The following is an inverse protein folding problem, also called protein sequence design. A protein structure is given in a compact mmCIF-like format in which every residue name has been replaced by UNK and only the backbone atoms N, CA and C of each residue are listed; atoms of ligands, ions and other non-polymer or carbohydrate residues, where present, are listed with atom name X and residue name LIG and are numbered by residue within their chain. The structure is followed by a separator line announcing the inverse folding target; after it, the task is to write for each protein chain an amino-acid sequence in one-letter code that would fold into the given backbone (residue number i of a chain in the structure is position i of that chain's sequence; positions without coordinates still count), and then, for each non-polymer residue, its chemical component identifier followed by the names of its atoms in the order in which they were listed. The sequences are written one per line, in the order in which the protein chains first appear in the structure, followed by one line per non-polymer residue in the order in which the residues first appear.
data_IF_784738842556
#
_entry.id   IF_784738842556
#
_cell.length_a   1.000
_cell.length_b   1.000
_cell.length_c   1.000
_cell.angle_alpha   90.00
_cell.angle_beta   90.00
_cell.angle_gamma   90.00
#
_symmetry.space_group_name_H-M   'P 1'
#
loop_
_entity.id
_entity.type
_entity.pdbx_description
1 polymer ?
#
# COMPACT_ATOMS: atom_id res chain seq x y z
N UNK A 1 -0.15 -15.13 9.67
CA UNK A 1 0.62 -14.05 9.01
C UNK A 1 1.62 -13.84 7.57
N UNK A 2 1.23 -13.53 6.64
CA UNK A 2 1.45 -13.40 5.52
C UNK A 2 2.48 -12.59 5.29
N UNK A 3 3.00 -11.35 6.09
CA UNK A 3 3.48 -10.57 6.10
C UNK A 3 3.44 -9.14 7.40
N UNK A 4 4.69 -9.21 7.60
CA UNK A 4 4.46 -8.16 9.22
C UNK A 4 5.51 -7.70 8.97
N UNK A 5 5.26 -5.78 8.95
CA UNK A 5 6.39 -4.95 9.22
C UNK A 5 5.86 -3.73 10.11
N UNK A 6 6.43 -2.69 10.04
CA UNK A 6 6.32 -1.51 10.55
C UNK A 6 4.93 -0.23 10.06
N UNK A 7 4.57 -0.82 9.00
CA UNK A 7 3.57 0.52 8.40
C UNK A 7 2.32 -0.57 7.35
N UNK A 8 2.88 -1.79 7.35
CA UNK A 8 1.65 -2.99 7.00
C UNK A 8 1.83 -4.25 7.38
N UNK A 9 0.25 -4.97 7.97
CA UNK A 9 0.85 -6.26 8.14
C UNK A 9 -0.50 -6.66 6.67
N UNK A 10 0.02 -7.98 6.62
CA UNK A 10 -0.84 -9.04 5.76
C UNK A 10 -1.01 -10.14 6.62
N UNK A 11 -2.68 -10.65 6.38
CA UNK A 11 -3.00 -11.62 7.45
C UNK A 11 -4.46 -12.22 6.67
N UNK A 12 -3.86 -13.93 6.49
CA UNK A 12 -5.82 -14.15 5.92
C UNK A 12 -6.78 -14.27 7.26
N UNK A 13 -7.74 -13.94 6.99
CA UNK A 13 -9.03 -13.44 7.78
C UNK A 13 -9.51 -14.81 8.00
N UNK A 14 -10.18 -15.28 6.72
CA UNK A 14 -11.67 -16.29 6.94
C UNK A 14 -11.45 -16.21 5.20
N UNK A 15 -11.54 -17.56 5.02
CA UNK A 15 -11.98 -18.08 3.72
C UNK A 15 -11.33 -17.80 2.59
N UNK A 16 -10.09 -17.83 2.89
CA UNK A 16 -8.88 -17.70 1.71
C UNK A 16 -8.70 -15.95 1.73
N UNK A 17 -9.12 -15.13 2.16
CA UNK A 17 -9.26 -13.77 2.39
C UNK A 17 -8.29 -13.42 2.90
N UNK A 18 -7.57 -12.61 2.18
CA UNK A 18 -6.56 -12.05 2.85
C UNK A 18 -6.58 -10.44 2.84
N UNK A 19 -6.09 -9.87 4.48
CA UNK A 19 -6.52 -8.37 4.69
C UNK A 19 -4.80 -7.73 4.80
N UNK A 20 -4.83 -6.94 4.28
CA UNK A 20 -3.70 -5.77 3.95
C UNK A 20 -3.80 -4.40 4.76
N UNK A 21 -3.17 -4.37 5.88
CA UNK A 21 -3.70 -3.22 6.55
C UNK A 21 -2.61 -2.31 7.03
N UNK A 22 -2.90 -1.00 6.28
CA UNK A 22 -1.96 0.20 6.39
C UNK A 22 -2.32 1.15 7.97
N UNK A 23 -0.71 0.65 9.17
CA UNK A 23 -0.82 1.21 10.19
C UNK A 23 0.57 1.95 10.44
N UNK A 24 0.68 3.11 10.26
CA UNK A 24 2.15 3.52 9.97
C UNK A 24 2.63 3.12 11.71
N UNK A 25 3.92 2.91 12.00
CA UNK A 25 4.13 2.73 13.61
C UNK A 25 5.07 4.12 13.60
N UNK A 26 4.11 4.65 14.94
CA UNK A 26 4.76 6.22 15.80
C UNK A 26 4.25 7.12 14.61
N UNK A 27 2.82 7.32 14.03
CA UNK A 27 2.44 8.26 13.11
C UNK A 27 0.52 8.27 13.19
N UNK A 28 0.53 9.34 13.19
CA UNK A 28 -1.51 9.57 13.50
C UNK A 28 -1.84 9.50 12.00
N UNK A 29 -1.26 9.32 11.08
CA UNK A 29 -1.60 9.08 9.55
C UNK A 29 -1.07 8.26 8.74
N UNK A 30 -1.51 7.49 8.10
CA UNK A 30 -0.95 7.00 7.06
C UNK A 30 -0.40 7.71 6.00
N UNK A 31 1.36 7.45 5.21
CA UNK A 31 1.47 8.33 4.65
C UNK A 31 2.79 7.21 3.77
N UNK A 32 2.53 7.29 2.18
CA UNK A 32 3.55 6.70 1.25
C UNK A 32 4.97 7.29 1.75
N UNK A 33 5.38 7.08 2.79
CA UNK A 33 7.15 7.29 2.12
C UNK A 33 7.60 5.85 2.18
N UNK A 34 9.50 6.27 1.95
CA UNK A 34 10.21 5.11 1.54
C UNK A 34 9.72 3.67 2.14
N UNK A 35 9.50 3.46 3.29
CA UNK A 35 9.08 2.46 4.53
C UNK A 35 7.86 1.70 3.73
N UNK A 36 6.76 2.92 3.48
CA UNK A 36 5.32 2.39 3.02
C UNK A 36 5.72 1.49 1.94
N UNK A 37 6.22 2.09 1.08
CA UNK A 37 6.12 1.60 -0.26
C UNK A 37 7.44 0.23 -0.14
N UNK A 38 7.90 0.72 -0.15
CA UNK A 38 9.02 -1.19 0.16
C UNK A 38 8.06 -2.44 0.78
N UNK A 39 7.18 -1.45 1.83
CA UNK A 39 6.81 -2.99 2.35
C UNK A 39 5.67 -3.28 1.58
N UNK A 40 4.97 -2.12 1.00
CA UNK A 40 3.98 -2.51 0.18
C UNK A 40 4.61 -3.75 -1.09
N UNK A 41 5.37 -2.89 -1.43
CA UNK A 41 6.28 -3.97 -2.68
C UNK A 41 6.48 -5.83 -1.98
N UNK A 42 6.78 -5.67 -0.73
CA UNK A 42 7.07 -6.55 0.13
C UNK A 42 5.93 -7.68 0.08
N UNK A 43 4.91 -7.04 0.77
CA UNK A 43 3.69 -7.23 1.23
C UNK A 43 3.08 -8.37 -0.13
N UNK A 44 3.06 -7.25 -1.40
CA UNK A 44 2.81 -7.82 -2.94
C UNK A 44 3.34 -9.10 -2.73
N UNK A 45 4.48 -9.62 -3.24
CA UNK A 45 5.44 -10.18 -3.62
C UNK A 45 4.83 -11.40 -2.27
N UNK A 46 5.24 -11.53 -1.30
CA UNK A 46 4.39 -11.96 -0.42
C UNK A 46 2.71 -12.76 -0.49
N UNK A 47 2.01 -12.19 -0.96
CA UNK A 47 0.67 -12.71 -1.48
C UNK A 47 0.96 -13.02 -2.37
N UNK A 48 1.53 -13.14 -3.60
CA UNK A 48 1.76 -13.13 -5.05
C UNK A 48 2.21 -14.72 -4.32
N UNK A 49 2.97 -15.17 -3.90
CA UNK A 49 3.57 -16.24 -3.76
C UNK A 49 2.70 -16.99 -2.83
N UNK A 50 1.65 -16.41 -1.91
CA UNK A 50 0.72 -17.30 -0.85
C UNK A 50 -0.08 -18.25 -1.58
N UNK A 51 -0.36 -19.00 -0.78
CA UNK A 51 -1.11 -20.30 -1.60
C UNK A 51 -2.56 -19.96 -1.21
N UNK A 52 -3.58 -20.46 -1.62
CA UNK A 52 -4.99 -20.47 -1.11
C UNK A 52 -5.77 -19.08 -0.82
N UNK A 53 -5.16 -18.32 -1.37
CA UNK A 53 -6.02 -16.98 -1.07
C UNK A 53 -6.32 -16.91 -2.70
N UNK A 54 -8.10 -16.08 -1.81
CA UNK A 54 -8.68 -16.13 -3.03
C UNK A 54 -9.47 -14.79 -2.97
N UNK A 55 -9.19 -13.68 -2.46
CA UNK A 55 -9.37 -12.43 -2.72
C UNK A 55 -8.68 -11.31 -1.23
N UNK A 56 -8.75 -10.20 -1.27
CA UNK A 56 -7.58 -9.34 -0.74
C UNK A 56 -8.41 -7.99 -0.75
N UNK A 57 -8.41 -7.66 0.76
CA UNK A 57 -9.11 -6.45 1.12
C UNK A 57 -7.76 -5.59 2.01
N UNK A 58 -8.29 -4.50 1.55
CA UNK A 58 -7.31 -3.15 1.44
C UNK A 58 -7.61 -2.25 2.81
N UNK A 59 -7.12 -2.17 3.90
CA UNK A 59 -8.13 -1.68 5.31
C UNK A 59 -6.76 -0.36 6.00
N UNK A 60 -7.23 0.41 6.70
CA UNK A 60 -6.29 1.19 7.11
C UNK A 60 -6.98 1.26 9.31
N UNK A 61 -5.75 1.03 10.03
CA UNK A 61 -6.30 0.87 11.59
C UNK A 61 -6.08 2.61 11.74
N UNK A 62 -6.03 3.96 10.60
CA UNK A 62 -6.40 5.15 11.30
C UNK A 62 -7.28 6.17 11.05
N UNK A 63 -7.05 7.22 11.77
CA UNK A 63 -8.94 7.63 11.05
C UNK A 63 -9.11 8.28 9.72
N UNK A 64 -7.80 8.13 8.93
CA UNK A 64 -7.65 8.31 7.64
C UNK A 64 -7.44 7.28 6.64
N UNK A 65 -8.08 7.08 5.64
CA UNK A 65 -7.28 5.72 4.65
C UNK A 65 -5.81 5.77 4.12
N UNK A 66 -5.23 7.08 3.87
CA UNK A 66 -3.79 7.43 3.14
C UNK A 66 -3.73 9.19 2.90
N UNK A 67 -2.90 9.70 3.38
CA UNK A 67 -3.27 11.04 2.86
C UNK A 67 -2.04 11.39 1.98
N UNK A 68 -1.65 10.37 1.05
CA UNK A 68 -0.78 10.62 0.30
C UNK A 68 1.07 10.69 0.57
N UNK A 69 1.53 11.09 -0.23
CA UNK A 69 3.49 11.33 0.16
C UNK A 69 3.84 11.85 1.04
N UNK A 70 4.92 11.53 1.48
CA UNK A 70 5.76 11.70 3.27
C UNK A 70 6.20 13.41 2.67
N UNK A 71 5.97 15.02 2.90
CA UNK A 71 6.17 15.94 2.04
C UNK A 71 7.67 15.88 2.53
N UNK A 72 8.25 15.87 4.02
CA UNK A 72 9.40 15.50 4.60
C UNK A 72 10.41 15.19 3.16
N UNK A 73 9.85 13.95 2.88
CA UNK A 73 10.98 13.58 2.07
C UNK A 73 10.88 14.10 0.69
N UNK A 74 9.84 14.30 0.37
CA UNK A 74 9.80 15.34 -1.09
C UNK A 74 10.90 16.30 -0.86
N UNK A 75 11.32 17.14 -0.42
CA UNK A 75 12.54 18.34 0.05
C UNK A 75 13.84 17.23 -0.69
N UNK A 76 13.94 15.93 0.33
CA UNK A 76 15.07 15.24 -0.02
C UNK A 76 15.15 14.79 -1.73
N UNK A 77 13.71 14.57 -1.75
CA UNK A 77 13.89 14.27 -3.43
C UNK A 77 14.40 15.47 -4.56
N UNK A 78 13.78 16.21 -4.03
CA UNK A 78 13.82 17.69 -4.93
C UNK A 78 15.40 18.11 -4.51
N UNK A 79 16.14 17.39 -3.98
CA UNK A 79 17.48 17.57 -3.64
C UNK A 79 18.16 17.31 -4.76
N UNK A 80 17.87 16.12 -4.67
CA UNK A 80 18.49 14.74 -5.43
C UNK A 80 18.72 15.06 -6.91
N UNK A 81 18.97 14.31 -7.84
CA UNK A 81 19.31 14.13 -8.97
C UNK A 81 17.87 13.86 -9.83
N UNK A 82 17.51 14.46 -11.13
CA UNK A 82 16.25 13.79 -11.64
C UNK A 82 16.52 12.50 -11.94
N UNK A 83 17.74 11.61 -12.52
CA UNK A 83 17.41 10.49 -12.21
C UNK A 83 16.94 9.56 -10.85
N UNK A 84 16.86 10.18 -9.98
CA UNK A 84 16.19 9.64 -8.81
C UNK A 84 15.21 9.93 -8.23
N UNK A 85 14.65 11.24 -8.78
CA UNK A 85 13.23 11.15 -9.15
C UNK A 85 12.47 10.41 -9.88
N UNK A 86 12.93 10.19 -11.14
CA UNK A 86 12.39 9.06 -12.17
C UNK A 86 12.77 7.70 -11.41
N UNK A 87 13.79 7.28 -10.88
CA UNK A 87 13.67 5.63 -10.24
C UNK A 87 12.99 5.90 -9.14
N UNK A 88 12.34 6.73 -8.35
CA UNK A 88 11.72 6.50 -7.13
C UNK A 88 10.05 6.19 -7.86
N UNK A 89 9.95 7.59 -8.83
CA UNK A 89 8.52 7.36 -9.23
C UNK A 89 7.99 5.80 -9.75
N UNK A 90 9.41 5.02 -10.62
CA UNK A 90 9.04 3.74 -11.36
C UNK A 90 8.72 3.11 -10.19
N UNK A 91 9.53 3.15 -9.55
CA UNK A 91 9.36 2.17 -7.97
C UNK A 91 7.98 2.04 -7.63
N UNK A 92 7.21 3.54 -7.13
CA UNK A 92 6.08 3.29 -6.93
C UNK A 92 5.34 2.51 -7.69
N UNK A 93 5.21 3.21 -8.87
CA UNK A 93 4.56 2.92 -10.13
C UNK A 93 4.48 0.88 -10.08
N UNK A 94 5.36 0.78 -10.19
CA UNK A 94 5.66 -1.43 -9.90
C UNK A 94 4.88 -1.47 -9.06
N UNK A 95 4.78 -0.72 -7.86
CA UNK A 95 4.68 -1.63 -6.57
C UNK A 95 3.24 -1.84 -6.43
N UNK A 96 2.41 -0.24 -7.14
CA UNK A 96 0.78 -0.53 -7.39
C UNK A 96 0.71 -1.45 -8.95
N UNK A 97 1.17 -1.51 -9.66
CA UNK A 97 1.19 -2.37 -10.67
C UNK A 97 0.90 -3.86 -10.22
N UNK A 98 1.85 -4.14 -8.99
CA UNK A 98 2.37 -5.36 -8.45
C UNK A 98 0.59 -5.70 -7.85
N UNK A 99 0.18 -5.02 -6.82
CA UNK A 99 -0.96 -4.91 -6.06
C UNK A 99 -2.26 -5.48 -7.38
N UNK A 100 -2.45 -4.52 -8.24
CA UNK A 100 -3.61 -4.65 -9.35
C UNK A 100 -3.40 -5.90 -10.07
N UNK A 101 -1.61 -6.27 -10.52
CA UNK A 101 -1.85 -7.60 -11.15
C UNK A 101 -1.89 -8.79 -10.00
N UNK A 102 -2.34 -8.87 -8.91
CA UNK A 102 -2.28 -9.87 -8.33
C UNK A 102 -3.30 -10.95 -8.78
N UNK A 103 -3.19 -12.53 -8.58
CA UNK A 103 -4.11 -13.03 -9.15
C UNK A 103 -5.50 -13.72 -8.57
N UNK A 104 -6.27 -12.42 -7.94
CA UNK A 104 -7.24 -12.93 -7.13
C UNK A 104 -7.97 -11.18 -6.97
N UNK A 105 -8.96 -11.25 -6.93
CA UNK A 105 -9.47 -10.23 -6.67
C UNK A 105 -9.79 -8.98 -5.65
N UNK A 106 -9.45 -8.05 -5.66
CA UNK A 106 -9.56 -7.02 -4.37
C UNK A 106 -10.48 -5.54 -4.17
N UNK A 107 -10.76 -5.30 -2.85
CA UNK A 107 -11.13 -4.47 -2.30
C UNK A 107 -10.69 -3.30 -1.61
N UNK A 108 -10.58 -2.12 -1.91
CA UNK A 108 -10.25 -1.04 -0.74
C UNK A 108 -11.43 -0.58 -0.09
N UNK A 109 -11.13 -0.82 1.44
CA UNK A 109 -12.44 -0.47 2.05
C UNK A 109 -12.02 1.42 2.65
N UNK A 110 -12.07 2.32 1.94
CA UNK A 110 -11.48 3.70 2.38
C UNK A 110 -12.65 4.15 3.85
N UNK A 111 -12.07 4.09 4.56
CA UNK A 111 -12.18 4.73 5.84
C UNK A 111 -12.14 6.36 6.43
N UNK A 112 -12.00 6.99 5.26
CA UNK A 112 -11.70 8.39 5.38
C UNK A 112 -10.98 8.93 4.36
N UNK A 113 -10.36 10.08 4.42
CA UNK A 113 -9.25 11.20 3.80
C UNK A 113 -8.63 9.97 3.17
N UNK A 114 -8.77 10.32 1.44
CA UNK A 114 -7.28 9.00 0.70
C UNK A 114 -7.27 10.39 -0.46
N UNK A 115 -5.59 10.60 -0.19
CA UNK A 115 -5.13 11.78 -1.14
C UNK A 115 -3.80 11.03 -1.99
N UNK A 116 -3.78 11.81 -2.99
CA UNK A 116 -2.30 11.15 -4.02
C UNK A 116 -2.08 9.78 -4.09
N UNK A 117 -1.16 9.46 -3.10
CA UNK A 117 -0.97 8.17 -3.67
C UNK A 117 -1.51 7.36 -3.06
N UNK A 118 -2.53 8.18 -1.93
CA UNK A 118 -3.58 7.20 -1.20
C UNK A 118 -4.96 6.78 -2.00
N UNK A 119 -5.29 7.70 -2.87
CA UNK A 119 -6.01 7.19 -3.74
C UNK A 119 -5.55 6.28 -5.10
N UNK A 120 -4.02 6.51 -5.29
CA UNK A 120 -3.73 6.02 -6.47
C UNK A 120 -3.82 4.02 -5.84
N UNK A 121 -3.69 4.43 -4.60
CA UNK A 121 -3.85 2.63 -4.17
C UNK A 121 -5.08 2.29 -4.50
N UNK A 122 -6.41 3.12 -3.97
CA UNK A 122 -7.41 2.56 -4.19
C UNK A 122 -7.96 2.05 -5.28
N UNK A 123 -7.50 3.04 -6.67
CA UNK A 123 -7.60 2.81 -7.76
C UNK A 123 -6.83 1.12 -8.49
N UNK A 124 -6.03 1.06 -7.60
CA UNK A 124 -4.90 0.11 -7.88
C UNK A 124 -5.78 -1.69 -7.47
N UNK A 125 -6.67 -1.61 -6.58
CA UNK A 125 -7.58 -2.84 -6.63
C UNK A 125 -9.06 -2.24 -7.19
N UNK A 126 -9.88 -4.15 -7.53
CA UNK A 126 -11.20 -4.17 -8.24
C UNK A 126 -11.71 -3.51 -8.09
N UNK A 127 -12.33 -3.08 -6.72
CA UNK A 127 -13.53 -2.82 -6.26
C UNK A 127 -13.23 -1.40 -5.14
N UNK A 128 -13.96 -0.42 -4.86
CA UNK A 128 -13.77 -0.02 -3.85
C UNK A 128 -15.05 0.63 -2.78
N UNK A 129 -14.97 0.34 -1.74
CA UNK A 129 -16.09 0.82 -0.37
C UNK A 129 -15.80 2.09 0.53
N UNK A 130 -16.51 2.57 0.55
CA UNK A 130 -16.67 3.98 1.68
C UNK A 130 -17.59 3.59 2.33
#
# INVERSE_FOLDING_TARGET
MIYEGKAITVKEIEGGIAQLNFDLEGESVNKFNRLTIEELGAAAESLKNANGIKGLIVTSSKDCFIVGADITEFTDLFAGSEEELIANNLQANAVFSAIEDLPFPSVTAINGIALGGGFEMCLSTDYRVM
#
